data_IF_191218079521
#
_entry.id   IF_191218079521
#
_cell.length_a   1.000
_cell.length_b   1.000
_cell.length_c   1.000
_cell.angle_alpha   90.00
_cell.angle_beta   90.00
_cell.angle_gamma   90.00
#
_symmetry.space_group_name_H-M   'P 1'
#
loop_
_entity.id
_entity.type
_entity.pdbx_description
1 polymer ?
#
# COMPACT_ATOMS: atom_id res chain seq x y z
N UNK A 1 7.04 -6.26 -18.32
CA UNK A 1 5.59 -5.67 -17.78
C UNK A 1 6.18 -4.75 -16.24
N UNK A 2 6.33 -3.03 -17.16
CA UNK A 2 7.39 -2.46 -15.97
C UNK A 2 5.67 -1.83 -15.03
N UNK A 3 5.81 -2.07 -13.72
CA UNK A 3 4.96 -1.04 -13.34
C UNK A 3 5.47 0.16 -12.86
N UNK A 4 5.35 1.33 -13.26
CA UNK A 4 5.95 2.66 -12.94
C UNK A 4 4.91 3.11 -11.86
N UNK A 5 6.22 2.51 -10.22
CA UNK A 5 5.68 3.34 -9.74
C UNK A 5 5.44 4.51 -9.54
N UNK A 6 4.14 5.09 -9.91
CA UNK A 6 4.40 6.64 -9.85
C UNK A 6 4.72 7.22 -8.74
N UNK A 7 5.30 8.15 -8.11
CA UNK A 7 5.45 8.50 -6.71
C UNK A 7 4.31 9.45 -6.97
N UNK A 8 3.56 9.32 -6.33
CA UNK A 8 2.56 10.31 -5.27
C UNK A 8 2.94 11.17 -4.38
N UNK A 9 3.49 11.98 -4.53
CA UNK A 9 3.51 13.20 -3.73
C UNK A 9 2.32 12.70 -2.72
N UNK A 10 2.35 12.52 -1.22
CA UNK A 10 1.03 11.52 -0.99
C UNK A 10 1.04 10.55 -0.08
N UNK A 11 -0.06 10.48 1.04
CA UNK A 11 -0.28 9.13 1.65
C UNK A 11 -0.44 8.00 1.03
N UNK A 12 -0.33 6.86 0.66
CA UNK A 12 -1.16 5.50 0.11
C UNK A 12 -0.91 4.59 1.10
N UNK A 13 -1.85 3.83 1.30
CA UNK A 13 -2.21 2.36 2.34
C UNK A 13 -3.10 1.43 1.68
N UNK A 14 -3.04 0.08 1.94
CA UNK A 14 -4.32 -0.43 0.89
C UNK A 14 -5.04 -1.39 1.99
N UNK A 15 -5.97 -1.51 1.78
CA UNK A 15 -6.82 -2.37 2.35
C UNK A 15 -7.21 -3.63 1.59
N UNK A 16 -7.13 -5.23 2.57
CA UNK A 16 -7.36 -6.51 1.88
C UNK A 16 -8.21 -6.85 2.56
N UNK A 17 -9.21 -7.54 1.98
CA UNK A 17 -10.19 -8.73 2.40
C UNK A 17 -10.03 -9.59 3.12
N UNK A 18 -9.99 -9.51 4.24
CA UNK A 18 -9.98 -11.16 4.95
C UNK A 18 -10.68 -11.69 5.91
N UNK A 19 -11.92 -11.64 5.59
CA UNK A 19 -12.92 -11.77 5.72
C UNK A 19 -13.56 -12.37 4.90
N UNK A 20 -15.28 -12.15 4.72
CA UNK A 20 -15.59 -13.21 3.37
C UNK A 20 -16.16 -12.50 1.97
N UNK A 21 -16.80 -13.30 1.38
CA UNK A 21 -16.82 -12.18 -0.28
C UNK A 21 -17.92 -11.12 0.29
N UNK A 22 -18.20 -10.28 0.07
CA UNK A 22 -18.44 -8.50 -0.11
C UNK A 22 -18.56 -7.47 -1.00
N UNK A 23 -19.09 -6.59 -0.80
CA UNK A 23 -19.12 -5.53 -1.57
C UNK A 23 -19.15 -4.10 -1.38
N UNK A 24 -18.50 -3.46 -1.68
CA UNK A 24 -17.89 -2.05 -0.75
C UNK A 24 -19.34 -1.17 -1.13
N UNK A 25 -19.59 0.04 -0.94
CA UNK A 25 -20.95 0.13 -1.08
C UNK A 25 -20.52 1.76 -0.83
N UNK A 26 -19.65 2.59 0.45
CA UNK A 26 -19.15 3.54 0.17
C UNK A 26 -17.75 3.60 0.94
N UNK A 27 -17.06 4.66 1.31
CA UNK A 27 -15.85 5.11 1.98
C UNK A 27 -16.57 7.01 2.48
N UNK A 28 -16.82 6.34 3.86
CA UNK A 28 -17.63 7.36 5.02
C UNK A 28 -16.35 8.03 5.09
N UNK A 29 -15.49 8.16 6.04
CA UNK A 29 -14.34 8.71 6.80
C UNK A 29 -13.05 8.12 6.56
N UNK A 30 -11.72 9.44 6.37
CA UNK A 30 -10.33 8.69 6.59
C UNK A 30 -10.11 9.58 7.53
N UNK A 31 -8.79 9.82 8.45
CA UNK A 31 -8.26 10.50 9.29
C UNK A 31 -6.49 10.09 9.61
N UNK A 32 -6.01 11.37 9.75
CA UNK A 32 -4.74 10.94 9.74
C UNK A 32 -4.20 11.59 10.94
N UNK A 33 -3.33 10.69 12.24
CA UNK A 33 -3.26 11.76 13.06
C UNK A 33 -4.67 12.46 14.02
N UNK A 34 -5.61 11.27 13.92
CA UNK A 34 -6.98 12.47 13.84
C UNK A 34 -7.69 13.39 13.57
N UNK A 35 -6.78 13.80 12.17
CA UNK A 35 -7.18 14.96 11.14
C UNK A 35 -7.96 14.35 10.16
N UNK A 36 -9.72 14.77 10.06
CA UNK A 36 -10.45 14.26 9.38
C UNK A 36 -9.65 14.84 8.09
N UNK A 37 -9.61 14.05 6.90
CA UNK A 37 -9.52 14.02 5.38
C UNK A 37 -10.23 14.46 4.67
N UNK A 38 -10.27 15.81 3.80
CA UNK A 38 -11.47 15.39 2.34
C UNK A 38 -11.26 14.67 1.55
N UNK A 39 -12.66 14.11 1.59
CA UNK A 39 -12.90 13.13 0.59
C UNK A 39 -12.61 13.39 -0.64
N UNK A 40 -12.56 14.65 -1.06
CA UNK A 40 -12.19 15.40 -2.36
C UNK A 40 -10.29 15.06 -2.63
N UNK A 41 -9.89 14.73 -1.63
CA UNK A 41 -8.58 14.72 -2.22
C UNK A 41 -8.23 13.32 -1.80
N UNK A 42 -8.80 12.47 -2.06
CA UNK A 42 -8.94 10.96 -2.16
C UNK A 42 -9.06 10.04 -2.69
N UNK A 43 -8.59 9.23 -3.84
CA UNK A 43 -8.75 8.47 -4.56
C UNK A 43 -8.70 6.78 -4.63
N UNK A 44 -9.74 5.96 -4.83
CA UNK A 44 -9.28 4.79 -4.39
C UNK A 44 -9.02 3.74 -5.52
N UNK A 45 -7.77 3.06 -5.92
CA UNK A 45 -7.27 2.72 -6.77
C UNK A 45 -7.47 1.03 -6.65
N UNK A 46 -8.43 0.66 -7.53
CA UNK A 46 -8.92 -0.82 -7.63
C UNK A 46 -7.81 -1.77 -8.43
N UNK A 47 -6.76 -1.14 -9.12
CA UNK A 47 -6.03 -1.55 -10.14
C UNK A 47 -6.17 -1.80 -11.14
N UNK A 48 -7.25 -1.90 -11.49
CA UNK A 48 -8.32 -1.67 -12.94
C UNK A 48 -8.55 0.00 -13.65
N UNK A 49 -9.18 0.37 -12.17
CA UNK A 49 -9.39 1.96 -12.63
C UNK A 49 -9.15 2.76 -11.00
N UNK A 50 -9.23 3.90 -11.43
CA UNK A 50 -8.97 4.97 -10.03
C UNK A 50 -10.90 5.58 -10.08
N UNK A 51 -11.51 5.10 -8.43
CA UNK A 51 -12.37 5.74 -8.35
C UNK A 51 -12.49 7.17 -7.21
N UNK A 52 -13.09 8.23 -7.16
CA UNK A 52 -13.23 9.15 -6.24
C UNK A 52 -14.22 7.98 -5.31
N UNK A 53 -14.31 8.51 -3.72
CA UNK A 53 -14.82 8.21 -2.73
C UNK A 53 -16.43 8.60 -3.00
N UNK A 54 -17.06 9.46 -3.46
CA UNK A 54 -18.23 9.59 -4.02
C UNK A 54 -18.99 8.92 -5.27
N UNK A 55 -17.93 8.18 -5.75
CA UNK A 55 -18.55 7.27 -6.50
C UNK A 55 -18.74 5.73 -6.17
N UNK A 56 -18.23 5.51 -5.18
CA UNK A 56 -18.38 3.96 -4.52
C UNK A 56 -19.54 4.16 -3.87
N UNK A 57 -20.92 3.98 -4.18
CA UNK A 57 -22.60 3.81 -3.45
C UNK A 57 -23.11 2.62 -3.49
N UNK A 58 -24.24 2.73 -2.30
CA UNK A 58 -25.20 1.33 -2.99
C UNK A 58 -25.67 1.04 -4.28
N UNK A 59 -25.95 2.51 -4.64
CA UNK A 59 -26.23 2.32 -6.23
C UNK A 59 -25.50 1.67 -7.40
N UNK A 60 -23.64 2.39 -6.83
CA UNK A 60 -22.77 1.70 -7.66
C UNK A 60 -21.64 1.06 -6.73
N UNK A 61 -21.77 -0.18 -6.40
CA UNK A 61 -21.18 -0.71 -5.47
C UNK A 61 -19.71 -1.19 -6.04
N UNK A 62 -18.78 -1.67 -5.19
CA UNK A 62 -17.57 -2.09 -6.22
C UNK A 62 -17.30 -3.25 -5.32
N UNK A 63 -16.88 -4.71 -6.11
CA UNK A 63 -17.44 -6.29 -5.81
C UNK A 63 -15.79 -5.86 -5.43
N UNK A 64 -15.54 -6.47 -3.21
CA UNK A 64 -14.59 -6.59 -2.70
C UNK A 64 -14.88 -8.10 -2.15
N UNK A 65 -14.23 -9.07 -2.78
CA UNK A 65 -14.04 -9.86 -2.25
C UNK A 65 -12.99 -10.76 -1.50
N UNK A 66 -12.93 -12.16 -0.89
CA UNK A 66 -11.98 -12.39 -0.20
C UNK A 66 -10.58 -12.40 -1.09
N UNK A 67 -9.89 -11.84 -0.12
CA UNK A 67 -8.26 -11.77 -0.24
C UNK A 67 -8.38 -10.58 -1.42
N UNK A 68 -9.15 -10.03 -1.71
CA UNK A 68 -9.13 -8.65 -3.07
C UNK A 68 -8.30 -7.63 -1.83
N UNK A 69 -8.22 -6.37 -2.60
CA UNK A 69 -7.37 -5.47 -1.89
C UNK A 69 -7.68 -4.16 -3.14
N UNK A 70 -7.86 -2.96 -2.47
CA UNK A 70 -8.04 -1.55 -2.98
C UNK A 70 -6.55 -0.62 -2.15
N UNK A 71 -6.13 0.18 -3.19
CA UNK A 71 -5.34 1.22 -2.40
C UNK A 71 -6.69 2.29 -2.17
N UNK A 72 -6.08 2.89 -0.88
CA UNK A 72 -6.43 4.47 -0.60
C UNK A 72 -5.33 5.02 -1.19
N UNK A 73 -5.71 6.31 -1.74
CA UNK A 73 -4.51 7.29 -2.20
C UNK A 73 -4.86 8.83 -1.51
N UNK A 74 -4.18 9.39 -1.03
CA UNK A 74 -4.18 10.69 0.29
C UNK A 74 -3.87 11.75 -0.56
N UNK A 75 -4.18 12.79 -1.16
CA UNK A 75 -3.22 13.78 -1.55
C UNK A 75 -3.05 14.76 -0.55
N UNK A 76 -2.05 14.56 -0.01
CA UNK A 76 -1.70 15.19 1.41
C UNK A 76 0.15 15.97 1.54
N UNK A 77 0.50 16.49 2.18
CA UNK A 77 1.97 17.08 2.59
C UNK A 77 2.78 15.60 2.51
N UNK A 78 4.00 15.59 2.40
CA UNK A 78 5.07 14.36 2.89
C UNK A 78 4.78 14.60 4.35
N UNK A 79 4.01 13.52 5.20
CA UNK A 79 3.87 12.99 6.42
C UNK A 79 5.26 12.99 7.35
N UNK A 80 5.74 13.08 8.38
CA UNK A 80 7.00 13.79 9.03
C UNK A 80 8.02 12.03 9.36
N UNK A 81 8.89 11.59 9.43
CA UNK A 81 9.20 10.34 9.98
C UNK A 81 8.80 10.68 11.20
N UNK A 82 8.37 8.93 11.81
CA UNK A 82 7.75 8.63 12.89
C UNK A 82 6.11 8.07 13.01
N UNK A 83 5.70 8.00 13.82
CA UNK A 83 4.43 7.28 14.08
C UNK A 83 3.60 8.28 13.89
N UNK A 84 2.18 7.33 12.62
CA UNK A 84 1.19 8.28 12.47
C UNK A 84 0.22 6.76 12.84
N UNK A 85 -1.41 8.08 13.48
CA UNK A 85 -2.42 6.80 13.12
C UNK A 85 -3.24 7.05 12.37
N UNK A 86 -3.88 6.14 11.63
CA UNK A 86 -5.13 6.00 10.33
C UNK A 86 -6.20 5.84 10.46
N UNK A 87 -6.94 6.07 10.05
CA UNK A 87 -8.36 5.76 10.62
C UNK A 87 -8.98 5.68 9.12
N UNK A 88 -9.90 4.75 8.87
CA UNK A 88 -10.92 4.60 7.84
C UNK A 88 -12.46 3.79 8.23
N UNK A 89 -13.67 4.89 8.07
CA UNK A 89 -14.59 4.54 8.01
C UNK A 89 -15.57 4.05 6.76
N UNK A 90 -16.20 3.05 6.16
CA UNK A 90 -16.01 2.63 5.13
C UNK A 90 -17.72 1.35 5.17
N UNK A 91 -18.29 1.50 4.39
CA UNK A 91 -19.77 0.62 4.08
C UNK A 91 -19.41 -0.74 3.69
N UNK A 92 -19.92 -1.61 3.88
CA UNK A 92 -19.66 -3.07 3.03
C UNK A 92 -20.39 -4.00 3.56
N UNK A 93 -21.64 -4.65 2.24
CA UNK A 93 -22.23 -5.86 2.75
C UNK A 93 -21.25 -7.00 2.63
N UNK A 94 -21.32 -8.04 3.18
CA UNK A 94 -22.53 -7.90 4.33
C UNK A 94 -22.68 -7.80 5.81
N UNK A 95 -21.33 -6.76 6.17
CA UNK A 95 -21.23 -6.27 7.52
C UNK A 95 -21.37 -4.81 7.89
N UNK A 96 -22.96 -4.56 6.87
CA UNK A 96 -22.60 -2.99 7.46
C UNK A 96 -21.24 -1.89 7.42
N UNK A 97 -21.05 -1.14 8.33
CA UNK A 97 -19.92 -0.17 8.75
C UNK A 97 -19.00 -0.01 10.01
N UNK A 98 -17.88 -0.49 9.05
CA UNK A 98 -16.48 -0.93 9.79
C UNK A 98 -15.76 0.48 9.93
N UNK A 99 -15.03 0.64 10.92
CA UNK A 99 -14.04 1.64 11.22
C UNK A 99 -12.99 1.07 11.37
N UNK A 100 -11.63 0.82 10.49
CA UNK A 100 -10.54 0.32 10.72
C UNK A 100 -9.33 1.39 11.84
N UNK A 101 -9.04 0.91 12.60
CA UNK A 101 -7.52 2.31 13.19
C UNK A 101 -6.29 1.18 13.16
N UNK A 102 -5.42 1.76 12.60
CA UNK A 102 -4.00 1.57 12.83
C UNK A 102 -2.62 2.39 12.99
N UNK A 103 -1.95 2.04 13.65
CA UNK A 103 -0.88 2.76 14.00
C UNK A 103 0.41 2.35 12.66
N UNK A 104 0.92 3.40 12.54
CA UNK A 104 2.13 2.92 11.10
C UNK A 104 3.66 3.80 10.97
N UNK A 105 4.49 3.71 11.47
CA UNK A 105 5.72 4.19 11.08
C UNK A 105 6.15 4.71 9.83
N UNK A 106 6.21 6.01 9.88
CA UNK A 106 7.42 6.32 8.33
C UNK A 106 8.38 5.98 9.12
N UNK A 107 9.71 5.92 8.30
CA UNK A 107 10.83 5.59 8.16
C UNK A 107 11.46 6.39 7.03
N UNK A 108 12.72 7.09 7.34
CA UNK A 108 13.68 7.39 6.12
C UNK A 108 14.11 6.33 5.33
N UNK A 109 13.92 5.90 3.92
CA UNK A 109 14.58 5.44 3.80
C UNK A 109 16.43 5.35 3.47
N UNK A 110 17.01 4.66 4.08
CA UNK A 110 18.39 4.74 4.36
C UNK A 110 18.83 4.40 2.95
N UNK A 111 19.12 4.76 2.19
CA UNK A 111 20.04 4.68 0.94
C UNK A 111 21.34 3.76 0.97
N UNK A 112 21.70 4.31 2.28
CA UNK A 112 22.97 3.83 2.22
C UNK A 112 23.26 2.36 3.15
N UNK A 113 21.69 1.81 2.81
CA UNK A 113 21.77 0.35 3.83
C UNK A 113 22.50 -0.69 2.40
N UNK A 114 23.43 -1.29 2.81
CA UNK A 114 24.36 -2.23 2.00
C UNK A 114 23.06 -3.38 1.68
N UNK A 115 22.87 -3.56 0.24
CA UNK A 115 21.80 -4.88 0.16
C UNK A 115 22.28 -5.71 -0.54
N UNK A 116 22.08 -6.78 -0.44
CA UNK A 116 22.87 -7.82 -1.42
C UNK A 116 21.96 -7.89 -2.95
N UNK A 117 22.80 -8.09 -3.54
CA UNK A 117 22.09 -7.79 -5.33
C UNK A 117 21.05 -9.06 -5.24
N UNK A 118 20.24 -8.42 -6.03
CA UNK A 118 18.98 -9.39 -6.55
C UNK A 118 18.68 -8.84 -8.03
N UNK A 119 18.19 -10.16 -9.15
CA UNK A 119 17.58 -9.81 -10.26
C UNK A 119 16.10 -10.40 -10.36
N UNK A 120 15.54 -9.30 -10.60
CA UNK A 120 13.77 -9.12 -10.55
C UNK A 120 13.54 -10.27 -11.27
N UNK A 121 13.84 -10.66 -12.25
CA UNK A 121 13.24 -11.70 -13.63
C UNK A 121 13.66 -13.11 -13.07
N UNK A 122 15.33 -13.57 -12.89
CA UNK A 122 15.57 -14.72 -12.33
C UNK A 122 16.36 -14.82 -11.65
N UNK A 123 15.92 -14.31 -10.34
CA UNK A 123 16.74 -14.73 -9.20
C UNK A 123 17.59 -15.47 -8.72
N UNK A 124 17.15 -16.78 -9.22
CA UNK A 124 17.91 -18.29 -9.52
C UNK A 124 18.51 -18.23 -10.00
N UNK A 125 18.96 -17.89 -11.05
CA UNK A 125 20.23 -18.05 -12.36
C UNK A 125 21.36 -18.57 -11.73
N UNK A 126 22.06 -19.36 -12.32
CA UNK A 126 23.86 -19.16 -11.97
C UNK A 126 24.49 -18.08 -11.89
N UNK A 127 24.06 -16.74 -12.64
CA UNK A 127 24.81 -15.86 -12.59
C UNK A 127 23.96 -14.83 -11.35
N UNK A 128 22.89 -14.65 -11.10
CA UNK A 128 22.54 -14.10 -9.84
C UNK A 128 23.05 -14.85 -8.47
N UNK A 129 23.31 -16.23 -8.47
CA UNK A 129 23.81 -17.17 -7.48
C UNK A 129 25.38 -16.52 -7.53
N UNK A 130 25.92 -16.12 -8.61
CA UNK A 130 27.26 -15.85 -8.94
C UNK A 130 27.64 -14.43 -8.20
N UNK A 131 26.84 -13.84 -9.06
CA UNK A 131 26.98 -12.24 -8.63
C UNK A 131 26.34 -12.03 -6.74
N UNK A 132 26.01 -12.70 -6.00
CA UNK A 132 25.73 -12.41 -4.72
C UNK A 132 26.80 -13.47 -3.91
N UNK A 133 27.71 -14.36 -4.60
CA UNK A 133 28.76 -15.30 -3.82
C UNK A 133 30.12 -13.98 -4.42
N UNK A 134 29.76 -13.34 -5.24
CA UNK A 134 31.45 -12.15 -5.23
C UNK A 134 30.64 -11.05 -4.21
N UNK A 135 29.37 -10.21 -4.05
CA UNK A 135 29.34 -9.64 -3.11
C UNK A 135 29.52 -9.91 -1.69
N UNK A 136 29.14 -11.12 -1.67
CA UNK A 136 29.63 -11.59 -0.25
C UNK A 136 31.24 -12.01 0.09
N UNK A 137 31.39 -12.37 -0.66
CA UNK A 137 33.36 -12.39 -0.75
C UNK A 137 33.71 -10.94 -0.42
N UNK A 138 33.63 -9.80 -1.33
CA UNK A 138 33.79 -8.39 -1.39
C UNK A 138 33.64 -8.18 -0.04
N UNK A 139 32.29 -8.06 0.45
CA UNK A 139 31.86 -7.54 1.74
C UNK A 139 32.21 -8.16 3.18
N UNK A 140 32.74 -9.29 2.90
CA UNK A 140 32.79 -10.21 4.15
C UNK A 140 34.76 -10.26 4.41
N UNK A 141 35.04 -10.12 3.13
CA UNK A 141 36.77 -9.75 2.96
C UNK A 141 36.92 -11.44 3.07
N UNK A 142 36.59 -12.20 2.81
CA UNK A 142 36.56 -14.08 3.40
C UNK A 142 36.25 -14.94 1.55
N UNK A 143 36.91 -15.52 1.20
CA UNK A 143 36.49 -16.74 0.60
C UNK A 143 35.64 -17.37 1.30
N UNK A 144 34.59 -18.14 0.48
CA UNK A 144 33.43 -19.23 1.20
C UNK A 144 33.97 -20.67 0.70
#
# INVERSE_FOLDING_TARGET
MAASKTQIKGLSFSIKNRLSDATLSGILSISINGQEVSLQDVSIDLFDRVLRPAEITTQNPVDFPLRKTFNVLVKTAALPEGKHSLEIGFEVSPFGKLTLQVDDSIKKEDHNRIKIPRDDNDDYSPEAIKTRQKFVEEFAGVKP
#
